data_IF_549714586149
#
_entry.id   IF_549714586149
#
_cell.length_a   1.000
_cell.length_b   1.000
_cell.length_c   1.000
_cell.angle_alpha   90.00
_cell.angle_beta   90.00
_cell.angle_gamma   90.00
#
_symmetry.space_group_name_H-M   'P 1'
#
loop_
_entity.id
_entity.type
_entity.pdbx_description
1 polymer ?
#
# COMPACT_ATOMS: atom_id res chain seq x y z
N UNK A 1 -14.98 -0.32 6.99
CA UNK A 1 -13.52 -0.40 5.49
C UNK A 1 -13.75 0.42 4.13
N UNK A 2 -15.15 0.31 4.13
CA UNK A 2 -15.86 0.23 2.17
C UNK A 2 -15.20 2.04 2.12
N UNK A 3 -15.08 3.17 2.96
CA UNK A 3 -14.76 4.44 3.00
C UNK A 3 -13.58 4.49 2.66
N UNK A 4 -12.56 3.49 3.39
CA UNK A 4 -11.18 3.89 3.29
C UNK A 4 -10.95 3.59 1.64
N UNK A 5 -11.30 1.93 1.14
CA UNK A 5 -10.92 2.16 -0.06
C UNK A 5 -11.45 3.03 -1.26
N UNK A 6 -12.46 3.07 -0.98
CA UNK A 6 -12.87 4.17 -1.87
C UNK A 6 -12.14 5.40 -2.19
N UNK A 7 -11.78 6.29 -0.97
CA UNK A 7 -10.81 6.91 -1.05
C UNK A 7 -9.41 6.88 -1.60
N UNK A 8 -9.20 5.69 -1.35
CA UNK A 8 -8.16 5.32 -1.89
C UNK A 8 -7.96 5.16 -3.50
N UNK A 9 -8.53 4.83 -3.71
CA UNK A 9 -9.41 4.02 -5.25
C UNK A 9 -9.12 6.02 -5.83
N UNK A 10 -10.03 6.23 -5.49
CA UNK A 10 -10.55 7.81 -6.14
C UNK A 10 -9.03 8.42 -6.04
N UNK A 11 -8.23 8.38 -4.58
CA UNK A 11 -6.97 9.52 -5.00
C UNK A 11 -6.00 8.64 -6.41
N UNK A 12 -5.92 7.59 -6.06
CA UNK A 12 -5.52 6.67 -7.12
C UNK A 12 -6.09 7.13 -8.62
N UNK A 13 -7.17 7.44 -9.06
CA UNK A 13 -7.44 7.55 -10.01
C UNK A 13 -7.24 8.98 -10.51
N UNK A 14 -7.87 9.83 -9.71
CA UNK A 14 -7.55 11.29 -9.41
C UNK A 14 -5.95 11.92 -10.11
N UNK A 15 -5.19 10.86 -9.51
CA UNK A 15 -3.57 11.05 -9.36
C UNK A 15 -2.75 10.14 -10.27
N UNK A 16 -3.24 9.39 -11.29
CA UNK A 16 -2.40 8.26 -12.56
C UNK A 16 -2.02 9.32 -13.23
N UNK A 17 -2.22 10.75 -13.46
CA UNK A 17 -1.41 11.21 -14.70
C UNK A 17 0.20 11.37 -13.98
N UNK A 18 0.15 11.66 -12.12
CA UNK A 18 1.39 11.69 -11.54
C UNK A 18 2.39 10.42 -11.09
N UNK A 19 1.38 9.21 -11.55
CA UNK A 19 1.53 8.17 -10.91
C UNK A 19 1.84 8.10 -8.85
N UNK A 20 1.28 8.76 -8.66
CA UNK A 20 1.19 9.34 -7.03
C UNK A 20 1.13 8.07 -6.07
N UNK A 21 1.71 7.92 -5.16
CA UNK A 21 1.71 6.80 -4.49
C UNK A 21 1.06 7.04 -2.97
N UNK A 22 0.26 6.06 -2.25
CA UNK A 22 -0.35 6.12 -1.01
C UNK A 22 0.25 4.85 -0.16
N UNK A 23 0.62 5.50 1.24
CA UNK A 23 0.57 4.79 2.66
C UNK A 23 -0.20 4.49 3.39
N UNK A 24 -0.83 3.12 2.99
CA UNK A 24 -2.09 2.80 4.20
C UNK A 24 -1.61 2.02 5.30
N UNK A 25 -1.94 2.87 6.81
CA UNK A 25 -1.36 2.60 8.14
C UNK A 25 -2.78 1.75 8.69
N UNK A 26 -2.37 0.18 8.72
CA UNK A 26 -3.37 -0.44 9.52
C UNK A 26 -2.04 -1.47 10.73
N UNK A 27 -2.85 -0.31 12.02
CA UNK A 27 -2.33 -0.71 13.46
C UNK A 27 -3.67 -1.89 14.07
N UNK A 28 -4.73 -1.76 13.53
CA UNK A 28 -5.71 -2.54 14.24
C UNK A 28 -5.53 -4.14 13.43
N UNK A 29 -5.17 -5.18 14.13
CA UNK A 29 -5.77 -6.29 14.80
C UNK A 29 -4.10 -7.28 14.87
N UNK A 30 -4.59 -7.50 15.96
CA UNK A 30 -4.13 -9.47 16.34
C UNK A 30 -4.60 -10.44 15.45
N UNK A 31 -3.56 -10.60 14.29
CA UNK A 31 -3.98 -11.45 13.49
C UNK A 31 -4.68 -12.91 13.99
N UNK A 32 -5.96 -13.22 13.94
CA UNK A 32 -6.44 -14.42 14.00
C UNK A 32 -6.17 -15.01 12.62
N UNK A 33 -5.99 -16.40 13.21
CA UNK A 33 -5.97 -17.24 11.75
C UNK A 33 -7.40 -17.37 10.81
N UNK A 34 -7.19 -16.81 9.84
CA UNK A 34 -7.97 -16.36 8.74
C UNK A 34 -8.74 -15.38 8.09
N UNK A 35 -8.44 -14.48 8.97
CA UNK A 35 -9.34 -13.03 8.69
C UNK A 35 -7.82 -11.96 8.64
N UNK A 36 -7.35 -11.48 7.43
CA UNK A 36 -6.47 -10.27 7.08
C UNK A 36 -7.38 -9.06 6.80
N UNK A 37 -7.37 -7.76 7.08
CA UNK A 37 -7.25 -6.87 6.80
C UNK A 37 -7.20 -6.31 5.62
N UNK A 38 -5.87 -6.69 5.48
CA UNK A 38 -5.34 -6.48 4.34
C UNK A 38 -5.44 -6.88 3.11
N UNK A 39 -5.78 -8.01 2.49
CA UNK A 39 -6.41 -8.99 1.68
C UNK A 39 -7.98 -8.19 1.66
N UNK A 40 -8.64 -8.07 2.39
CA UNK A 40 -9.95 -7.34 2.10
C UNK A 40 -10.15 -6.19 1.32
N UNK A 41 -8.89 -5.58 2.27
CA UNK A 41 -8.73 -4.07 1.39
C UNK A 41 -8.21 -4.58 -0.17
N UNK A 42 -7.26 -5.09 -0.43
CA UNK A 42 -6.72 -5.37 -1.58
C UNK A 42 -7.97 -5.78 -2.65
N UNK A 43 -8.65 -6.80 -2.01
CA UNK A 43 -9.74 -7.41 -3.01
C UNK A 43 -10.41 -6.06 -3.54
N UNK A 44 -11.24 -4.99 -1.83
CA UNK A 44 -11.67 -4.39 -2.68
C UNK A 44 -11.36 -2.80 -3.20
N UNK A 45 -10.21 -2.87 -3.16
CA UNK A 45 -9.42 -2.23 -4.57
C UNK A 45 -9.50 -2.71 -5.49
N UNK A 46 -9.37 -4.13 -6.20
CA UNK A 46 -9.22 -4.64 -7.03
C UNK A 46 -10.74 -4.61 -7.60
N UNK A 47 -11.65 -4.62 -6.68
CA UNK A 47 -12.76 -4.91 -7.60
C UNK A 47 -13.20 -2.93 -7.75
N UNK A 48 -12.60 -1.89 -7.08
CA UNK A 48 -12.76 -0.28 -7.74
C UNK A 48 -11.98 -0.70 -8.67
N UNK A 49 -11.11 -1.35 -9.25
CA UNK A 49 -9.99 -1.11 -10.98
C UNK A 49 -8.62 -0.82 -11.02
N UNK A 50 -8.58 -0.77 -9.12
CA UNK A 50 -6.85 -0.75 -8.86
C UNK A 50 -6.46 -1.90 -9.86
N UNK A 51 -5.28 -2.30 -10.40
CA UNK A 51 -4.37 -3.34 -10.84
C UNK A 51 -3.63 -3.81 -9.26
N UNK A 52 -4.06 -5.32 -9.38
CA UNK A 52 -3.13 -6.01 -8.43
C UNK A 52 -1.64 -5.58 -8.50
N UNK A 53 -0.96 -5.39 -9.47
CA UNK A 53 0.44 -4.90 -9.61
C UNK A 53 0.76 -4.02 -9.09
N UNK A 54 -0.52 -3.49 -8.95
CA UNK A 54 0.14 -1.83 -7.81
C UNK A 54 0.33 -1.66 -6.79
N UNK A 55 -0.68 -2.69 -5.94
CA UNK A 55 -1.41 -2.71 -4.61
C UNK A 55 0.32 -3.63 -4.32
N UNK A 56 0.50 -3.39 -2.92
CA UNK A 56 2.06 -4.29 -2.08
C UNK A 56 2.04 -4.33 -0.66
N UNK A 57 2.03 -4.87 0.01
CA UNK A 57 2.28 -5.61 1.65
C UNK A 57 3.39 -5.51 2.05
N UNK A 58 3.80 -4.52 3.24
CA UNK A 58 5.32 -4.48 3.46
C UNK A 58 6.06 -5.67 4.35
N UNK A 59 4.98 -6.37 4.36
CA UNK A 59 4.92 -7.83 4.95
C UNK A 59 5.64 -8.93 4.17
N UNK A 60 5.16 -8.99 2.95
CA UNK A 60 5.80 -9.38 1.67
C UNK A 60 7.56 -9.75 1.56
N UNK A 61 7.71 -8.20 2.51
CA UNK A 61 9.21 -7.70 2.13
C UNK A 61 10.17 -8.17 3.44
N UNK A 62 10.12 -9.03 4.11
CA UNK A 62 10.89 -9.39 5.08
C UNK A 62 12.39 -9.40 5.06
N UNK A 63 13.03 -9.21 4.37
CA UNK A 63 14.45 -8.75 4.25
C UNK A 63 14.78 -7.10 3.90
N UNK A 64 15.71 -6.44 4.34
CA UNK A 64 16.03 -5.28 3.80
C UNK A 64 16.44 -5.28 2.05
N UNK A 65 16.88 -6.10 1.61
CA UNK A 65 17.17 -6.08 -0.28
C UNK A 65 15.49 -5.98 -0.37
N UNK A 66 14.84 -6.90 0.40
CA UNK A 66 13.53 -7.33 -1.01
C UNK A 66 12.84 -5.71 -0.50
N UNK A 67 12.92 -5.29 1.15
CA UNK A 67 12.27 -3.80 1.21
C UNK A 67 12.63 -2.62 -0.12
N UNK A 68 14.20 -2.44 -0.06
CA UNK A 68 14.88 -1.35 -0.58
C UNK A 68 13.99 -1.03 -1.38
N UNK A 69 14.37 -2.69 -2.59
CA UNK A 69 13.28 -3.03 -3.80
C UNK A 69 12.06 -2.86 -3.62
N UNK A 70 11.08 -3.02 -2.86
CA UNK A 70 10.01 -2.27 -2.85
C UNK A 70 9.40 -0.81 -2.86
N UNK A 71 10.60 -0.82 -1.59
CA UNK A 71 10.36 0.87 -2.07
C UNK A 71 11.03 2.03 -2.83
N UNK A 72 11.87 1.39 -3.86
CA UNK A 72 12.27 1.79 -5.06
C UNK A 72 10.94 1.54 -6.05
N UNK A 73 9.99 0.63 -6.10
CA UNK A 73 8.92 0.99 -7.23
C UNK A 73 7.89 1.46 -6.87
N UNK A 74 7.92 1.61 -5.11
CA UNK A 74 6.65 2.87 -4.99
C UNK A 74 7.47 4.35 -5.35
N UNK A 75 8.99 4.13 -4.77
CA UNK A 75 9.02 5.63 -5.63
C UNK A 75 9.05 6.05 -7.17
N UNK A 76 8.99 4.88 -8.03
CA UNK A 76 8.97 5.18 -9.13
C UNK A 76 7.50 4.84 -9.72
N UNK A 77 6.45 5.00 -8.73
CA UNK A 77 5.29 5.07 -8.84
C UNK A 77 4.82 3.71 -9.66
N UNK A 78 5.78 2.28 -9.38
CA UNK A 78 5.08 1.14 -10.11
C UNK A 78 3.95 0.13 -8.89
N UNK A 79 4.34 0.39 -7.68
CA UNK A 79 3.53 0.04 -6.91
C UNK A 79 2.93 1.40 -6.09
N UNK A 80 1.71 1.68 -5.90
CA UNK A 80 0.88 2.86 -6.09
C UNK A 80 0.26 2.58 -4.81
N UNK A 81 -0.20 1.57 -4.05
CA UNK A 81 -0.35 1.63 -3.01
C UNK A 81 0.15 0.63 -2.32
N UNK A 82 0.60 1.08 -0.95
CA UNK A 82 1.70 0.15 -0.01
C UNK A 82 1.25 0.12 1.40
N UNK A 83 0.58 -0.90 2.02
CA UNK A 83 -0.28 -1.18 3.23
C UNK A 83 1.10 -1.82 3.92
N UNK A 84 0.58 -1.53 5.42
CA UNK A 84 1.64 -1.85 6.27
C UNK A 84 1.05 -1.27 7.66
N UNK A 85 1.91 -2.04 9.19
CA UNK A 85 1.68 -1.45 9.84
C UNK A 85 2.58 -0.26 10.37
N UNK A 86 2.61 0.75 11.39
CA UNK A 86 3.32 1.65 11.59
C UNK A 86 4.63 0.93 12.20
N UNK A 87 4.93 0.36 12.44
CA UNK A 87 6.15 -0.10 13.36
C UNK A 87 6.81 -0.85 12.27
N UNK A 88 6.42 -0.95 10.93
CA UNK A 88 6.97 -1.74 9.75
C UNK A 88 7.84 -0.75 8.52
N UNK A 89 6.52 0.58 8.54
CA UNK A 89 6.56 1.29 7.72
C UNK A 89 7.36 2.92 8.29
N UNK A 90 7.35 3.21 9.95
CA UNK A 90 7.53 4.43 10.32
C UNK A 90 9.76 4.44 10.57
N UNK A 91 10.27 3.48 10.43
CA UNK A 91 11.48 4.17 10.52
C UNK A 91 12.53 4.41 9.05
N UNK A 92 12.89 5.25 8.91
CA UNK A 92 13.93 5.67 7.67
C UNK A 92 13.64 5.66 6.31
N UNK A 93 12.21 5.65 5.88
CA UNK A 93 12.05 5.37 4.40
C UNK A 93 12.28 6.66 3.73
N UNK A 94 13.16 6.79 2.97
CA UNK A 94 13.06 8.23 1.95
C UNK A 94 11.98 7.94 0.76
N UNK A 95 10.45 7.89 0.83
CA UNK A 95 9.27 7.33 -0.41
C UNK A 95 9.10 8.57 -0.01
N UNK A 96 9.03 9.95 0.01
CA UNK A 96 8.86 11.08 -0.08
C UNK A 96 8.41 11.65 -1.66
N UNK A 97 9.33 11.20 -2.44
CA UNK A 97 9.16 12.24 -4.04
C UNK A 97 7.81 11.86 -4.56
N UNK A 98 6.48 10.84 -4.30
CA UNK A 98 5.36 10.90 -4.75
C UNK A 98 4.72 10.88 -4.00
N UNK A 99 4.77 10.31 -2.71
CA UNK A 99 3.86 10.39 -1.83
C UNK A 99 2.61 11.36 -1.46
N UNK A 100 1.35 11.21 -1.24
CA UNK A 100 0.57 12.08 -0.76
C UNK A 100 -0.52 11.53 0.12
#
# INVERSE_FOLDING_TARGET
MARCAENVADIYFKTSRNKSTQLIFCDTSVPKPGFNIYDELKDRLIMLGVPECQVAFIHSANTEGKRASLFAKVRKGTVRILIGSTFKLGLGVNIQNKLI
#
